data_IF_764425018604
#
_entry.id   IF_764425018604
#
_cell.length_a   1.000
_cell.length_b   1.000
_cell.length_c   1.000
_cell.angle_alpha   90.00
_cell.angle_beta   90.00
_cell.angle_gamma   90.00
#
_symmetry.space_group_name_H-M   'P 1'
#
loop_
_entity.id
_entity.type
_entity.pdbx_description
1 polymer ?
#
# COMPACT_ATOMS: atom_id res chain seq x y z
N UNK A 1 9.99 28.49 1.49
CA UNK A 1 9.64 27.26 2.26
C UNK A 1 9.99 26.99 3.52
N UNK A 2 11.15 26.84 3.79
CA UNK A 2 12.13 26.48 4.55
C UNK A 2 11.15 26.96 6.65
N UNK A 3 11.04 28.41 6.05
CA UNK A 3 10.83 29.11 7.30
C UNK A 3 9.69 28.87 7.20
N UNK A 4 8.54 28.99 6.19
CA UNK A 4 7.16 28.52 6.75
C UNK A 4 6.77 26.88 6.94
N UNK A 5 8.29 25.86 6.95
CA UNK A 5 7.90 24.79 7.43
C UNK A 5 8.37 24.74 9.23
N UNK A 6 9.29 25.98 9.39
CA UNK A 6 10.09 26.13 11.02
C UNK A 6 7.95 26.58 11.57
N UNK A 7 7.69 27.57 10.93
CA UNK A 7 6.47 28.33 11.49
C UNK A 7 5.19 27.23 11.50
N UNK A 8 5.48 26.66 10.47
CA UNK A 8 3.98 25.54 10.52
C UNK A 8 4.26 24.01 10.47
N UNK A 9 4.83 23.55 11.69
CA UNK A 9 5.56 22.07 11.73
C UNK A 9 4.60 21.22 11.11
N UNK A 10 3.09 20.99 10.92
CA UNK A 10 2.41 20.22 10.38
C UNK A 10 2.63 20.25 8.68
N UNK A 11 3.35 21.22 8.41
CA UNK A 11 4.14 21.23 6.98
C UNK A 11 5.32 20.69 6.62
N UNK A 12 5.85 20.58 7.58
CA UNK A 12 7.32 20.09 7.26
C UNK A 12 7.39 18.61 6.30
N UNK A 13 6.18 17.79 6.80
CA UNK A 13 6.15 16.57 6.33
C UNK A 13 4.80 16.25 6.07
N UNK A 14 4.08 16.19 4.93
CA UNK A 14 2.82 15.82 4.50
C UNK A 14 2.99 14.30 4.41
N UNK A 15 1.57 14.21 4.02
CA UNK A 15 1.12 12.30 3.88
C UNK A 15 1.77 11.72 2.61
N UNK A 16 2.07 12.21 1.78
CA UNK A 16 3.00 12.02 0.68
C UNK A 16 4.09 11.78 1.04
N UNK A 17 4.79 13.04 1.74
CA UNK A 17 6.54 12.40 2.30
C UNK A 17 6.49 11.61 2.80
N UNK A 18 6.12 11.45 3.61
CA UNK A 18 5.64 10.39 4.56
C UNK A 18 5.84 8.96 3.89
N UNK A 19 4.70 8.71 3.01
CA UNK A 19 4.20 7.61 1.99
C UNK A 19 5.78 7.45 1.14
N UNK A 20 5.81 8.57 1.03
CA UNK A 20 7.51 8.29 -0.44
C UNK A 20 9.13 7.63 0.74
N UNK A 21 8.61 8.14 1.95
CA UNK A 21 10.07 7.50 2.80
C UNK A 21 9.68 6.16 3.12
N UNK A 22 8.23 5.63 3.31
CA UNK A 22 8.49 4.76 3.52
C UNK A 22 8.25 3.27 2.29
N UNK A 23 7.94 4.17 1.14
CA UNK A 23 8.39 2.96 0.11
C UNK A 23 9.41 3.10 -0.54
N UNK A 24 10.06 4.37 -0.40
CA UNK A 24 11.80 4.21 -0.86
C UNK A 24 12.93 4.13 0.57
N UNK A 25 12.52 3.89 1.94
CA UNK A 25 13.32 3.96 2.54
C UNK A 25 14.04 2.27 3.03
N UNK A 26 14.58 2.28 4.46
CA UNK A 26 15.27 1.08 4.40
C UNK A 26 14.16 -0.69 4.63
N UNK A 27 13.21 -0.16 4.38
CA UNK A 27 11.94 -1.31 4.26
C UNK A 27 12.82 -2.80 3.81
N UNK A 28 13.21 -2.23 2.77
CA UNK A 28 14.09 -3.16 1.43
C UNK A 28 14.94 -4.43 2.14
N UNK A 29 15.51 -4.02 3.23
CA UNK A 29 16.91 -4.69 3.95
C UNK A 29 15.91 -5.47 5.18
N UNK A 30 14.91 -5.32 5.11
CA UNK A 30 14.06 -6.35 5.80
C UNK A 30 13.17 -7.36 5.95
N UNK A 31 12.33 -6.87 4.43
CA UNK A 31 11.23 -7.54 3.86
C UNK A 31 11.77 -7.88 2.22
N UNK A 32 12.76 -7.38 2.21
CA UNK A 32 12.83 -8.05 0.43
C UNK A 32 12.07 -6.51 -0.36
N UNK A 33 12.09 -6.76 -1.95
CA UNK A 33 12.10 -5.39 -2.64
C UNK A 33 10.54 -6.09 -2.30
N UNK A 34 9.62 -4.56 -2.81
CA UNK A 34 8.14 -4.47 -2.42
C UNK A 34 7.38 -5.50 -3.65
N UNK A 35 8.06 -5.41 -4.87
CA UNK A 35 7.69 -6.52 -5.80
C UNK A 35 7.38 -7.59 -5.48
N UNK A 36 8.60 -8.51 -4.85
CA UNK A 36 8.95 -9.64 -4.83
C UNK A 36 7.64 -10.00 -3.46
N UNK A 37 8.05 -9.59 -2.41
CA UNK A 37 6.77 -9.43 -1.33
C UNK A 37 5.17 -9.61 -1.71
N UNK A 38 4.77 -8.77 -2.45
CA UNK A 38 3.72 -8.49 -2.89
C UNK A 38 3.10 -9.53 -3.62
N UNK A 39 4.18 -10.04 -4.52
CA UNK A 39 3.80 -11.49 -5.38
C UNK A 39 3.81 -12.40 -4.69
N UNK A 40 4.54 -12.30 -3.21
CA UNK A 40 3.99 -14.10 -2.46
C UNK A 40 2.25 -13.60 -2.15
N UNK A 41 2.13 -12.05 -1.37
CA UNK A 41 0.80 -11.91 -0.85
C UNK A 41 -0.20 -12.51 -2.19
N UNK A 42 0.14 -12.18 -3.07
CA UNK A 42 -0.90 -12.26 -4.51
C UNK A 42 -1.09 -13.77 -4.66
N UNK A 43 -0.13 -14.12 -4.70
CA UNK A 43 -0.50 -15.87 -4.67
C UNK A 43 -1.04 -16.32 -3.51
N UNK A 44 -1.05 -16.45 -2.07
CA UNK A 44 -1.63 -16.77 -1.24
C UNK A 44 -3.09 -16.02 -1.02
N UNK A 45 -3.46 -15.13 -1.62
CA UNK A 45 -4.88 -14.29 -1.97
C UNK A 45 -5.61 -15.42 -2.47
N UNK A 46 -4.95 -15.21 -4.43
CA UNK A 46 -5.56 -15.63 -5.33
C UNK A 46 -6.06 -17.56 -4.50
N UNK A 47 -5.21 -18.37 -3.60
CA UNK A 47 -5.48 -19.73 -3.37
C UNK A 47 -6.83 -19.26 -2.12
N UNK A 48 -6.86 -18.21 -1.69
CA UNK A 48 -7.83 -18.29 -1.03
C UNK A 48 -8.84 -18.10 -1.78
N UNK A 49 -8.99 -17.12 -2.44
CA UNK A 49 -10.14 -16.90 -3.16
C UNK A 49 -10.89 -18.02 -4.02
N UNK A 50 -10.04 -18.61 -4.59
CA UNK A 50 -10.13 -19.79 -5.13
C UNK A 50 -10.29 -20.86 -4.52
N UNK A 51 -10.38 -20.84 -3.29
CA UNK A 51 -10.67 -22.00 -2.35
C UNK A 51 -11.58 -21.56 -1.76
N UNK A 52 -12.61 -20.03 -1.71
CA UNK A 52 -13.75 -19.98 -0.69
C UNK A 52 -14.35 -19.74 -2.22
N UNK A 53 -14.07 -19.20 -3.49
CA UNK A 53 -15.17 -19.23 -4.19
C UNK A 53 -15.13 -20.51 -5.02
N UNK A 54 -14.30 -21.31 -4.63
CA UNK A 54 -14.88 -22.97 -5.68
C UNK A 54 -14.38 -22.69 -7.43
N UNK A 55 -13.58 -21.48 -7.60
CA UNK A 55 -13.74 -21.21 -9.28
C UNK A 55 -12.63 -22.31 -9.80
N UNK A 56 -13.09 -23.27 -10.31
CA UNK A 56 -12.33 -24.01 -10.70
C UNK A 56 -12.35 -24.28 -12.35
N UNK A 57 -13.07 -23.40 -12.99
CA UNK A 57 -13.15 -23.11 -14.08
C UNK A 57 -12.24 -22.26 -14.51
N UNK A 58 -12.75 -21.36 -13.99
CA UNK A 58 -11.94 -19.43 -13.70
C UNK A 58 -10.89 -19.36 -12.42
N UNK A 59 -9.05 -19.98 -12.63
CA UNK A 59 -8.34 -19.72 -11.74
C UNK A 59 -8.42 -17.84 -11.74
N UNK A 60 -8.45 -17.68 -10.37
CA UNK A 60 -8.30 -15.97 -9.72
C UNK A 60 -6.50 -16.56 -9.90
N UNK A 61 -6.09 -15.26 -10.60
CA UNK A 61 -4.37 -14.95 -10.54
C UNK A 61 -4.07 -13.38 -10.46
N UNK A 62 -4.32 -13.34 -9.10
CA UNK A 62 -3.87 -11.59 -8.74
C UNK A 62 -2.53 -11.71 -8.77
N UNK A 63 -1.58 -10.42 -8.95
CA UNK A 63 -0.34 -10.29 -9.41
C UNK A 63 0.01 -9.16 -8.25
N UNK A 64 1.19 -8.59 -8.12
CA UNK A 64 1.65 -7.66 -6.81
C UNK A 64 0.79 -6.19 -7.10
N UNK A 65 0.24 -5.89 -8.23
CA UNK A 65 -0.09 -4.56 -8.42
C UNK A 65 -1.95 -4.46 -7.67
N UNK A 66 -2.05 -6.08 -8.05
CA UNK A 66 -3.37 -6.03 -7.69
C UNK A 66 -3.40 -6.12 -6.37
N UNK A 67 -2.85 -6.69 -5.28
CA UNK A 67 -2.39 -6.38 -4.19
C UNK A 67 -2.38 -4.74 -3.42
N UNK A 68 -1.71 -4.37 -4.28
CA UNK A 68 -1.49 -3.08 -3.77
C UNK A 68 -3.22 -1.97 -3.81
N UNK A 69 -4.11 -2.24 -4.84
CA UNK A 69 -4.99 -1.67 -5.02
C UNK A 69 -6.02 -1.97 -4.22
N UNK A 70 -5.65 -3.42 -4.01
CA UNK A 70 -6.84 -3.90 -2.89
C UNK A 70 -6.10 -3.22 -1.36
N UNK A 71 -5.11 -3.07 -1.25
CA UNK A 71 -4.60 -2.38 0.17
C UNK A 71 -4.83 -1.40 -0.33
N UNK A 72 -5.49 -0.69 -1.02
CA UNK A 72 -5.50 0.83 -0.93
C UNK A 72 -7.30 0.95 -0.41
N UNK A 73 -8.05 -0.18 -1.00
CA UNK A 73 -9.70 -0.10 -0.69
C UNK A 73 -9.37 0.05 0.56
N UNK A 74 -8.21 -1.47 1.32
CA UNK A 74 -8.99 -1.62 2.50
C UNK A 74 -8.21 0.03 3.70
N UNK A 75 -7.20 0.55 3.00
CA UNK A 75 -7.17 1.63 3.99
C UNK A 75 -8.67 2.74 3.54
N UNK A 76 -9.13 2.93 2.27
CA UNK A 76 -10.05 3.53 2.16
C UNK A 76 -11.11 2.93 3.37
N UNK A 77 -11.53 1.86 3.10
CA UNK A 77 -12.69 1.47 4.13
C UNK A 77 -12.27 1.75 5.44
N UNK A 78 -11.06 1.68 6.11
CA UNK A 78 -10.70 2.30 7.40
C UNK A 78 -11.25 3.79 7.49
N UNK A 79 -10.65 4.77 6.07
CA UNK A 79 -10.84 6.00 6.86
C UNK A 79 -12.33 6.26 6.53
N UNK A 80 -13.01 5.69 6.09
CA UNK A 80 -14.63 5.53 6.62
C UNK A 80 -15.26 5.65 8.30
N UNK A 81 -14.18 5.21 9.11
CA UNK A 81 -14.41 5.00 10.18
C UNK A 81 -14.09 6.13 10.65
N UNK A 82 -12.41 6.35 10.36
CA UNK A 82 -12.03 7.83 10.72
C UNK A 82 -11.05 8.10 10.47
N UNK A 83 -11.90 9.20 9.04
CA UNK A 83 -10.99 10.11 7.91
C UNK A 83 -10.22 11.22 8.69
N UNK A 84 -9.87 10.84 10.41
CA UNK A 84 -9.20 12.05 10.71
C UNK A 84 -7.59 10.95 10.84
N UNK A 85 -7.27 10.00 10.52
CA UNK A 85 -6.53 9.27 11.04
C UNK A 85 -5.20 9.14 9.89
N UNK A 86 -4.78 9.86 10.02
CA UNK A 86 -3.05 10.11 8.99
C UNK A 86 -3.13 8.68 8.51
N UNK A 87 -2.58 7.49 9.61
CA UNK A 87 -1.97 6.73 8.98
C UNK A 87 -2.67 6.06 7.73
N UNK A 88 -3.84 5.96 8.11
CA UNK A 88 -4.69 5.28 6.45
C UNK A 88 -4.67 6.53 5.51
N UNK A 89 -4.41 7.79 5.76
CA UNK A 89 -3.91 8.68 4.42
C UNK A 89 -2.66 8.24 3.64
N UNK A 90 -1.69 7.95 4.53
CA UNK A 90 -0.17 7.62 4.39
C UNK A 90 -0.06 6.15 3.70
N UNK A 91 -0.45 5.37 4.35
CA UNK A 91 -0.89 4.06 3.48
C UNK A 91 -1.50 3.93 2.28
N UNK A 92 -2.54 4.72 2.33
CA UNK A 92 -3.63 4.42 0.99
C UNK A 92 -2.44 5.24 -0.38
N UNK A 93 -1.93 6.15 0.04
CA UNK A 93 -0.96 7.27 -1.07
C UNK A 93 0.18 6.13 -1.20
N UNK A 94 0.61 5.50 -0.68
CA UNK A 94 1.78 4.46 -0.15
C UNK A 94 1.72 3.44 -1.56
N UNK A 95 0.54 2.36 -0.63
CA UNK A 95 0.07 1.33 -1.77
C UNK A 95 0.01 1.84 -3.12
N UNK A 96 -1.30 2.76 -3.41
CA UNK A 96 -0.93 3.40 -5.14
C UNK A 96 0.26 3.40 -5.85
N UNK A 97 1.20 4.30 -4.96
CA UNK A 97 2.66 4.69 -5.62
C UNK A 97 3.41 3.61 -5.28
N UNK A 98 3.22 2.45 -4.65
CA UNK A 98 3.58 1.25 -4.77
C UNK A 98 4.05 0.65 -6.17
N UNK A 99 2.57 0.68 -7.03
CA UNK A 99 2.20 0.07 -7.76
C UNK A 99 3.61 0.37 -9.67
N UNK A 100 4.04 1.73 -9.27
CA UNK A 100 5.02 1.92 -10.06
C UNK A 100 6.29 1.26 -9.46
N UNK A 101 6.40 0.33 -8.83
CA UNK A 101 7.60 -0.59 -8.47
C UNK A 101 7.23 -2.46 -8.35
N UNK A 102 5.86 -1.87 -8.69
CA UNK A 102 5.52 -3.53 -9.66
C UNK A 102 5.95 -3.82 -10.39
N UNK A 103 6.59 -5.19 -10.79
CA UNK A 103 6.77 -5.66 -12.06
C UNK A 103 5.74 -6.76 -12.90
#
# INVERSE_FOLDING_TARGET
MAEQLELFPEFSQTALDKAKDIIYGDREKTYGTPDKNLKIVAKMWSAYLEGRMNMRSLPVDLNSKDVCWMMNLLKTARAANDQSHDDNVVDAIGYVALTERCV
#
